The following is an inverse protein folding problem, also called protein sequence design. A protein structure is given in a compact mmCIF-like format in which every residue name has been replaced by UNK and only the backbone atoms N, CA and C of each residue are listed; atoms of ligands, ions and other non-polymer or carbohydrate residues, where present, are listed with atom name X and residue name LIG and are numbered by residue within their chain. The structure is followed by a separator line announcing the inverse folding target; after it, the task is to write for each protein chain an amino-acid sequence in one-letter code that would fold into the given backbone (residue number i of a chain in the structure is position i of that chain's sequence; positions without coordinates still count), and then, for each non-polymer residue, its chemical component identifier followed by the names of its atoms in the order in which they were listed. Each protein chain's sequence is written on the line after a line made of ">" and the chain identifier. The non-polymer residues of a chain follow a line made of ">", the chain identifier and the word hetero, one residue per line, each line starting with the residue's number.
data_IF_308512728410
#
_entry.id   IF_308512728410
#
_cell.length_a   1.000
_cell.length_b   1.000
_cell.length_c   1.000
_cell.angle_alpha   90.00
_cell.angle_beta   90.00
_cell.angle_gamma   90.00
#
_symmetry.space_group_name_H-M   'P 1'
#
loop_
_entity.id
_entity.type
_entity.pdbx_description
1 polymer ?
#
# COMPACT_ATOMS: atom_id res chain seq x y z
N UNK A 1 -9.44 2.60 0.63
CA UNK A 1 -9.05 1.14 1.05
C UNK A 1 -7.49 1.82 1.40
N UNK A 2 -7.18 1.45 2.58
CA UNK A 2 -5.63 2.02 3.40
C UNK A 2 -5.01 0.83 2.50
N UNK A 3 -3.45 1.48 2.04
CA UNK A 3 -2.53 0.68 1.43
C UNK A 3 -2.40 -0.57 2.01
N UNK A 4 -1.80 -0.41 3.20
CA UNK A 4 -1.66 -1.56 4.29
C UNK A 4 -2.63 -2.50 4.71
N UNK A 5 -4.15 -2.17 4.58
CA UNK A 5 -5.16 -3.07 4.38
C UNK A 5 -4.87 -4.28 2.88
N UNK A 6 -4.92 -3.73 1.41
CA UNK A 6 -4.67 -3.52 0.55
C UNK A 6 -3.94 -4.96 0.20
N UNK A 7 -2.70 -4.38 0.71
CA UNK A 7 -1.29 -5.01 0.37
C UNK A 7 -1.67 -6.81 1.29
N UNK A 8 -2.42 -6.34 2.62
CA UNK A 8 -2.47 -7.87 3.74
C UNK A 8 -3.90 -8.56 2.10
N UNK A 9 -5.00 -7.86 2.12
CA UNK A 9 -5.70 -8.59 1.44
C UNK A 9 -5.41 -9.11 -0.12
N UNK A 10 -4.59 -8.82 -0.62
CA UNK A 10 -3.98 -9.34 -1.94
C UNK A 10 -2.83 -10.19 -1.62
N UNK A 11 -2.23 -10.40 -0.99
CA UNK A 11 -1.38 -11.83 -0.04
C UNK A 11 -0.32 -11.30 -0.54
N UNK A 12 0.24 -10.01 -0.78
CA UNK A 12 1.15 -9.58 -1.13
C UNK A 12 2.42 -9.51 -0.27
N UNK A 13 1.88 -9.26 1.32
CA UNK A 13 2.76 -9.23 2.28
C UNK A 13 2.51 -10.17 3.51
N UNK A 14 3.17 -11.00 4.24
CA UNK A 14 2.62 -11.28 5.67
C UNK A 14 2.35 -10.71 6.55
N UNK A 15 3.16 -9.55 7.03
CA UNK A 15 3.09 -8.66 8.33
C UNK A 15 2.85 -7.11 8.01
N UNK A 16 1.81 -6.91 8.55
CA UNK A 16 1.26 -5.19 8.21
C UNK A 16 2.66 -4.14 8.49
N UNK A 17 3.35 -4.23 9.59
CA UNK A 17 4.20 -3.81 9.50
C UNK A 17 5.54 -3.50 8.66
N UNK A 18 5.57 -4.40 7.55
CA UNK A 18 6.56 -4.72 6.62
C UNK A 18 5.79 -3.39 5.87
N UNK A 19 4.49 -3.48 5.72
CA UNK A 19 3.78 -2.59 4.51
C UNK A 19 4.04 -1.06 4.80
N UNK A 20 4.22 -0.68 6.28
CA UNK A 20 4.03 0.23 6.41
C UNK A 20 5.67 1.25 6.76
N UNK A 21 6.24 -0.17 6.41
CA UNK A 21 8.49 0.53 6.45
C UNK A 21 8.55 0.43 5.14
N UNK A 22 7.55 -0.58 3.69
CA UNK A 22 8.07 0.12 2.70
C UNK A 22 7.09 1.22 2.04
N UNK A 23 6.08 1.50 2.69
CA UNK A 23 4.98 2.20 2.03
C UNK A 23 5.95 3.53 2.91
N UNK A 24 6.41 3.87 3.94
CA UNK A 24 7.18 4.63 4.39
C UNK A 24 8.58 5.37 3.78
N UNK A 25 9.40 4.14 3.50
CA UNK A 25 10.44 4.37 2.77
C UNK A 25 10.18 4.85 1.18
N UNK A 26 8.60 5.02 1.25
CA UNK A 26 8.49 5.64 -0.44
C UNK A 26 8.93 4.25 -1.66
N UNK A 27 8.62 3.03 -1.22
CA UNK A 27 9.15 1.87 -2.43
C UNK A 27 7.78 0.99 -2.90
N UNK A 28 6.43 2.17 -2.67
CA UNK A 28 5.71 1.51 -3.12
C UNK A 28 5.06 3.05 -3.91
N UNK A 29 4.45 2.69 -5.38
CA UNK A 29 4.55 3.44 -6.27
C UNK A 29 2.53 3.26 -6.83
N UNK A 30 1.74 3.74 -6.54
CA UNK A 30 0.23 3.77 -7.14
C UNK A 30 0.33 4.53 -7.97
N UNK A 31 0.22 4.23 -9.42
CA UNK A 31 -0.48 5.05 -10.53
C UNK A 31 1.05 6.32 -10.87
N UNK A 32 2.29 5.89 -10.40
CA UNK A 32 3.27 6.90 -10.78
C UNK A 32 3.30 7.89 -9.71
N UNK A 33 2.67 7.64 -8.65
CA UNK A 33 2.77 8.86 -7.10
C UNK A 33 3.23 7.40 -6.07
N UNK A 34 4.21 8.59 -5.37
CA UNK A 34 4.56 7.46 -4.45
C UNK A 34 4.00 7.68 -3.43
N UNK A 35 3.27 6.27 -2.73
CA UNK A 35 2.24 6.17 -1.77
C UNK A 35 2.85 6.16 -0.49
N UNK A 36 2.33 6.61 0.71
CA UNK A 36 2.23 6.27 2.36
C UNK A 36 1.28 5.65 2.45
N UNK A 37 1.65 4.62 3.98
CA UNK A 37 0.98 3.66 4.30
C UNK A 37 -0.30 4.30 4.80
N UNK A 38 -0.41 5.52 4.70
CA UNK A 38 -2.13 6.61 5.25
C UNK A 38 -3.02 6.77 3.11
N UNK A 39 -2.44 6.46 2.65
CA UNK A 39 -2.48 7.01 1.20
C UNK A 39 -4.02 5.77 0.94
N UNK A 40 -4.99 6.04 0.57
CA UNK A 40 -6.25 5.86 0.19
C UNK A 40 -5.81 5.10 -1.30
N UNK A 41 -5.95 3.71 -1.04
CA UNK A 41 -5.90 2.72 -2.23
C UNK A 41 -7.77 2.51 -2.38
N UNK A 42 -7.63 3.45 -3.74
CA UNK A 42 -9.43 3.19 -4.52
C UNK A 42 -9.02 1.72 -5.08
N UNK A 43 -9.94 0.65 -4.82
CA UNK A 43 -9.80 -1.15 -5.65
C UNK A 43 -10.67 -0.40 -6.42
N UNK A 44 -10.44 0.17 -8.00
CA UNK A 44 -11.91 0.39 -9.14
C UNK A 44 -10.81 1.53 -9.88
N UNK A 45 -10.04 2.19 -10.06
CA UNK A 45 -9.41 3.06 -11.07
C UNK A 45 -9.84 2.04 -12.51
N UNK A 46 -10.77 2.02 -12.99
CA UNK A 46 -10.80 1.97 -14.37
C UNK A 46 -10.98 3.54 -15.16
#
# INVERSE_FOLDING_TARGET
>A
MRLDKFLKVSRLIKRRTVAKEIADQGRIDINGKTAKSSSDVTEGMS
#
